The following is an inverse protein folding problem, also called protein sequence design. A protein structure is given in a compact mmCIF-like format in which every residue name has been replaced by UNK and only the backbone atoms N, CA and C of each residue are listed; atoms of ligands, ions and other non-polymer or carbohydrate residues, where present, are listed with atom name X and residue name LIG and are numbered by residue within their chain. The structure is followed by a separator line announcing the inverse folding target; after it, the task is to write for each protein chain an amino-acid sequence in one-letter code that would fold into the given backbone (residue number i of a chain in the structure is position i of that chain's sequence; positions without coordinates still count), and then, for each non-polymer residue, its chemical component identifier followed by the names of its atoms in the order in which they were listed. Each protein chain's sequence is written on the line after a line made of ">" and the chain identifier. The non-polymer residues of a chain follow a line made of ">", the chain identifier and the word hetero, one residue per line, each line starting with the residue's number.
data_IF_031033411180
#
_entry.id   IF_031033411180
#
_cell.length_a   1.000
_cell.length_b   1.000
_cell.length_c   1.000
_cell.angle_alpha   90.00
_cell.angle_beta   90.00
_cell.angle_gamma   90.00
#
_symmetry.space_group_name_H-M   'P 1'
#
loop_
_entity.id
_entity.type
_entity.pdbx_description
1 polymer ?
#
# COMPACT_ATOMS: atom_id res chain seq x y z
N UNK A 1 0.36 15.38 -13.79
CA UNK A 1 -1.09 15.01 -13.42
C UNK A 1 -0.65 13.26 -13.62
N UNK A 2 -1.11 12.26 -12.74
CA UNK A 2 -0.69 11.11 -12.39
C UNK A 2 -1.93 10.53 -12.20
N UNK A 3 -1.97 9.43 -13.03
CA UNK A 3 -3.32 8.37 -12.88
C UNK A 3 -3.07 7.51 -11.18
N UNK A 4 -4.19 7.33 -11.26
CA UNK A 4 -4.46 6.30 -10.24
C UNK A 4 -5.58 5.07 -10.53
N UNK A 5 -4.99 4.25 -10.29
CA UNK A 5 -5.46 2.76 -10.53
C UNK A 5 -5.83 2.40 -9.28
N UNK A 6 -7.13 1.67 -9.49
CA UNK A 6 -7.74 0.72 -7.82
C UNK A 6 -8.27 -0.19 -8.60
N UNK A 7 -7.68 -1.49 -8.19
CA UNK A 7 -9.01 -2.71 -7.88
C UNK A 7 -9.31 -2.91 -6.35
N UNK A 8 -10.21 -3.35 -5.94
CA UNK A 8 -10.42 -3.67 -5.25
C UNK A 8 -11.81 -4.67 -4.80
N UNK A 9 -11.99 -5.27 -3.94
CA UNK A 9 -13.32 -5.58 -3.97
C UNK A 9 -13.63 -5.90 -1.94
N UNK A 10 -14.98 -6.42 -1.69
CA UNK A 10 -15.45 -6.12 -0.54
C UNK A 10 -16.46 -7.59 0.13
N UNK A 11 -16.17 -7.62 1.38
CA UNK A 11 -17.26 -8.28 1.82
C UNK A 11 -18.38 -7.99 2.31
N UNK A 12 -19.23 -8.64 2.43
CA UNK A 12 -21.00 -8.08 2.92
C UNK A 12 -20.80 -8.60 4.36
N UNK A 13 -21.54 -7.40 5.08
CA UNK A 13 -22.02 -7.93 6.51
C UNK A 13 -23.04 -6.66 6.96
N UNK A 14 -24.90 -6.67 7.13
CA UNK A 14 -25.57 -5.94 7.11
C UNK A 14 -25.88 -5.41 6.19
N UNK A 15 -24.68 -4.68 5.24
CA UNK A 15 -24.25 -4.01 4.24
C UNK A 15 -23.14 -4.04 3.32
N UNK A 16 -23.16 -2.79 2.17
CA UNK A 16 -21.66 -2.83 1.60
C UNK A 16 -20.88 -2.30 2.34
N UNK A 17 -19.71 -2.10 2.26
CA UNK A 17 -18.75 -0.88 2.77
C UNK A 17 -18.85 0.31 1.94
N UNK A 18 -18.05 1.37 2.71
CA UNK A 18 -17.77 2.51 1.54
C UNK A 18 -16.46 2.64 1.68
N UNK A 19 -16.16 3.22 0.19
CA UNK A 19 -14.89 3.31 0.09
C UNK A 19 -14.23 4.37 -0.24
N UNK A 20 -13.50 4.98 0.62
CA UNK A 20 -13.21 6.60 0.52
C UNK A 20 -11.75 6.75 -0.31
N UNK A 21 -11.59 7.88 -0.97
CA UNK A 21 -10.31 7.92 -1.64
C UNK A 21 -10.12 9.61 -1.50
N UNK A 22 -8.93 10.33 -0.80
CA UNK A 22 -8.90 11.24 -0.81
C UNK A 22 -7.16 11.41 -1.28
N UNK A 23 -7.00 12.65 -1.86
CA UNK A 23 -5.95 12.95 -2.70
C UNK A 23 -5.67 14.51 -2.09
N UNK A 24 -4.46 14.66 -1.99
CA UNK A 24 -4.02 16.05 -1.07
C UNK A 24 -5.63 17.04 -0.54
N UNK A 25 -6.09 15.99 0.52
CA UNK A 25 -7.15 16.98 1.18
C UNK A 25 -8.31 16.80 0.57
N UNK A 26 -8.45 16.44 -0.63
CA UNK A 26 -9.81 16.24 -1.55
C UNK A 26 -10.35 14.91 -1.71
N UNK A 27 -11.52 14.44 -1.50
CA UNK A 27 -12.24 13.44 -1.80
C UNK A 27 -12.40 13.36 -3.26
N UNK A 28 -11.70 12.29 -3.97
CA UNK A 28 -12.19 12.20 -5.41
C UNK A 28 -12.76 10.95 -5.04
N UNK A 29 -13.04 9.96 -4.45
CA UNK A 29 -13.99 8.26 -4.48
C UNK A 29 -14.73 8.34 -2.74
N UNK A 30 -16.00 8.26 -3.14
CA UNK A 30 -16.18 7.96 -1.85
C UNK A 30 -18.17 7.59 -1.81
N UNK A 31 -18.10 6.30 -2.43
CA UNK A 31 -19.34 5.46 -2.71
C UNK A 31 -19.43 3.96 -1.80
N UNK A 32 -20.48 3.04 -2.05
CA UNK A 32 -20.49 1.91 -1.80
C UNK A 32 -19.80 1.47 -2.48
N UNK A 33 -19.07 0.06 -2.06
CA UNK A 33 -18.42 -1.34 -2.86
C UNK A 33 -19.23 -2.21 -2.72
N UNK A 34 -19.84 -2.59 -3.90
CA UNK A 34 -20.28 -4.11 -4.25
C UNK A 34 -19.76 -4.72 -4.75
N UNK A 35 -19.18 -5.75 -4.21
CA UNK A 35 -17.87 -7.02 -4.96
C UNK A 35 -17.10 -7.01 -5.34
N UNK A 36 -16.68 -6.24 -6.22
CA UNK A 36 -15.82 -5.77 -6.88
C UNK A 36 -15.77 -4.39 -7.31
N UNK A 37 -14.79 -3.25 -7.56
CA UNK A 37 -14.48 -2.34 -8.10
C UNK A 37 -13.13 -1.71 -8.20
N UNK A 38 -13.59 -1.37 -10.29
CA UNK A 38 -12.31 -0.84 -10.79
C UNK A 38 -12.10 0.14 -10.66
N UNK A 39 -11.29 1.65 -10.41
CA UNK A 39 -11.24 3.04 -10.62
C UNK A 39 -10.04 3.61 -11.16
N UNK A 40 -10.22 4.35 -12.32
CA UNK A 40 -9.07 5.01 -12.59
C UNK A 40 -9.52 6.75 -12.30
N UNK A 41 -8.64 7.42 -11.70
CA UNK A 41 -8.70 8.71 -12.02
C UNK A 41 -7.62 9.59 -11.83
N UNK A 42 -7.68 10.51 -13.26
CA UNK A 42 -6.54 11.71 -12.61
C UNK A 42 -6.14 12.68 -11.90
N UNK A 43 -4.94 12.54 -10.66
CA UNK A 43 -4.91 12.43 -9.80
C UNK A 43 -4.06 14.60 -10.67
N UNK A 44 -4.25 15.20 -9.37
CA UNK A 44 -3.73 16.60 -9.27
C UNK A 44 -2.66 17.33 -8.95
N UNK A 45 -1.34 16.63 -9.40
CA UNK A 45 -0.01 17.02 -8.42
C UNK A 45 -0.03 18.39 -8.09
N UNK A 46 0.43 18.52 -6.84
CA UNK A 46 0.90 19.92 -6.72
C UNK A 46 2.75 19.66 -6.99
N UNK A 47 2.71 21.02 -7.41
CA UNK A 47 4.26 21.72 -8.09
C UNK A 47 4.12 22.70 -7.47
N UNK A 48 3.93 23.39 -6.66
CA UNK A 48 4.26 24.57 -6.23
C UNK A 48 3.68 24.62 -4.39
N UNK A 49 4.71 25.42 -3.71
CA UNK A 49 4.42 26.02 -2.24
C UNK A 49 2.49 26.61 -2.08
N UNK A 50 2.78 27.37 -3.25
CA UNK A 50 1.33 28.13 -3.16
C UNK A 50 0.11 27.44 -3.50
N UNK A 51 0.19 26.48 -3.35
CA UNK A 51 -1.30 25.56 -3.23
C UNK A 51 -1.06 24.41 -1.93
N UNK A 52 -0.03 24.81 -0.82
CA UNK A 52 0.10 24.02 0.04
C UNK A 52 -0.32 24.57 1.77
N UNK A 53 -1.87 24.38 1.43
CA UNK A 53 -2.43 25.86 2.59
C UNK A 53 -2.72 24.72 4.07
N UNK A 54 -2.51 23.13 3.81
CA UNK A 54 -3.30 22.04 4.93
C UNK A 54 -2.24 21.65 5.57
N UNK A 55 -0.80 21.60 5.34
CA UNK A 55 -0.19 20.67 6.61
C UNK A 55 1.18 21.45 7.00
N UNK A 56 0.53 21.63 8.08
CA UNK A 56 1.76 22.92 9.14
C UNK A 56 2.36 21.58 10.37
N UNK A 57 1.76 20.06 10.64
CA UNK A 57 1.50 19.66 11.64
C UNK A 57 2.26 18.35 11.77
N UNK A 58 3.52 18.05 10.60
CA UNK A 58 4.25 17.10 10.94
C UNK A 58 5.63 17.63 10.60
N UNK A 59 6.76 17.27 11.40
CA UNK A 59 8.16 16.85 11.64
C UNK A 59 9.03 18.51 10.48
N UNK A 60 9.14 19.07 11.78
CA UNK A 60 9.72 20.42 11.37
C UNK A 60 11.42 20.45 10.72
N UNK A 61 11.73 19.10 10.41
CA UNK A 61 12.75 19.04 9.56
C UNK A 61 13.03 19.21 7.92
N UNK A 62 11.86 18.98 7.49
CA UNK A 62 11.75 19.05 5.90
C UNK A 62 10.51 19.89 5.69
N UNK A 63 10.48 20.99 6.30
CA UNK A 63 9.05 22.00 5.58
C UNK A 63 9.24 22.60 4.12
N UNK A 64 9.96 22.24 3.42
CA UNK A 64 10.33 22.48 2.37
C UNK A 64 9.94 21.35 1.17
N UNK A 65 9.49 20.27 1.26
CA UNK A 65 9.35 19.43 0.32
C UNK A 65 7.85 19.48 0.21
N UNK A 66 7.43 19.96 -1.14
CA UNK A 66 5.59 19.84 -1.89
C UNK A 66 5.55 17.91 -1.90
N UNK A 67 4.78 17.47 -1.11
CA UNK A 67 4.40 16.06 -1.01
C UNK A 67 2.99 16.12 -1.16
N UNK A 68 2.78 15.41 -2.31
CA UNK A 68 1.48 14.87 -2.43
C UNK A 68 0.74 13.56 -1.68
N UNK A 69 0.15 13.76 -1.02
CA UNK A 69 -0.50 12.72 -0.24
C UNK A 69 -1.80 11.73 -0.79
N UNK A 70 -1.66 10.73 -0.75
CA UNK A 70 -2.87 9.65 -1.16
C UNK A 70 -3.30 9.01 0.14
N UNK A 71 -4.84 8.62 0.22
CA UNK A 71 -5.46 8.37 1.23
C UNK A 71 -6.48 7.44 0.83
N UNK A 72 -6.12 6.02 0.99
CA UNK A 72 -7.24 4.79 0.93
C UNK A 72 -7.77 4.94 1.56
N UNK A 73 -9.00 4.50 1.95
CA UNK A 73 -10.01 4.05 3.32
C UNK A 73 -11.30 3.37 2.87
N UNK A 74 -11.58 3.19 4.78
CA UNK A 74 -12.83 2.40 4.38
C UNK A 74 -13.79 3.16 5.61
N UNK A 75 -15.19 3.69 5.39
CA UNK A 75 -15.91 3.79 6.29
C UNK A 75 -17.06 3.60 6.49
N UNK A 76 -17.83 3.83 7.50
CA UNK A 76 -19.50 3.14 8.00
C UNK A 76 -19.69 2.11 8.52
N UNK A 77 -18.66 1.24 9.25
CA UNK A 77 -18.47 0.17 9.88
C UNK A 77 -18.93 0.37 11.20
N UNK A 78 -20.04 -0.27 11.49
CA UNK A 78 -20.96 0.26 13.22
C UNK A 78 -19.43 -1.44 14.12
N UNK A 79 -19.18 -0.97 15.11
CA UNK A 79 -18.96 -1.39 15.90
C UNK A 79 -19.95 -1.68 17.45
N UNK A 80 -20.65 -1.89 17.44
CA UNK A 80 -21.75 -2.89 18.09
C UNK A 80 -22.28 -1.23 18.98
N UNK A 81 -22.58 -0.13 18.26
CA UNK A 81 -23.41 1.28 18.59
C UNK A 81 -25.21 0.74 17.93
N UNK A 82 -25.79 0.94 18.64
CA UNK A 82 -27.10 0.72 18.49
C UNK A 82 -27.25 -0.75 18.66
N UNK A 83 -26.57 -1.41 19.41
CA UNK A 83 -26.14 -2.91 19.28
C UNK A 83 -26.94 -3.18 17.95
N UNK A 84 -26.09 -3.07 16.97
CA UNK A 84 -25.77 -3.90 15.73
C UNK A 84 -24.52 -3.70 15.51
N UNK A 85 -23.68 -4.73 15.25
CA UNK A 85 -22.19 -5.50 14.82
C UNK A 85 -22.13 -5.65 13.50
N UNK A 86 -21.26 -4.90 12.76
CA UNK A 86 -21.35 -5.44 11.35
C UNK A 86 -19.82 -6.29 11.43
N UNK A 87 -19.96 -7.22 12.11
CA UNK A 87 -19.13 -8.18 12.05
C UNK A 87 -20.14 -9.52 13.03
N UNK A 88 -19.69 -10.63 12.51
CA UNK A 88 -20.49 -11.75 12.67
C UNK A 88 -19.77 -12.99 13.47
N UNK A 89 -20.06 -13.45 14.84
CA UNK A 89 -18.95 -14.47 15.38
C UNK A 89 -19.68 -16.20 15.62
N UNK A 90 -19.58 -16.88 15.15
CA UNK A 90 -20.13 -18.51 15.48
C UNK A 90 -18.66 -19.09 16.13
N UNK A 91 -18.95 -19.81 17.41
CA UNK A 91 -18.14 -20.34 17.69
C UNK A 91 -16.93 -20.05 17.99
N UNK A 92 -16.89 -19.12 18.37
CA UNK A 92 -15.43 -17.94 18.48
C UNK A 92 -14.71 -17.25 17.19
N UNK A 93 -15.23 -18.05 16.16
CA UNK A 93 -14.73 -17.67 14.83
C UNK A 93 -15.58 -16.26 13.93
N UNK A 94 -14.99 -15.61 13.69
CA UNK A 94 -15.41 -14.58 12.35
C UNK A 94 -16.00 -15.37 11.33
N UNK A 95 -17.33 -15.32 10.84
CA UNK A 95 -17.77 -15.96 9.86
C UNK A 95 -18.34 -14.67 8.90
N UNK A 96 -18.59 -13.93 9.18
CA UNK A 96 -19.06 -12.65 8.20
C UNK A 96 -18.33 -11.05 8.62
N UNK A 97 -17.79 -10.39 7.90
CA UNK A 97 -17.42 -9.12 8.19
C UNK A 97 -17.07 -8.36 7.43
N UNK A 98 -17.53 -6.83 7.62
CA UNK A 98 -17.93 -5.77 6.89
C UNK A 98 -16.40 -5.44 5.76
N UNK A 99 -15.76 -5.57 5.51
CA UNK A 99 -14.30 -5.39 5.09
C UNK A 99 -13.95 -4.74 3.31
N UNK A 100 -13.09 -4.12 3.31
CA UNK A 100 -12.76 -3.97 1.85
C UNK A 100 -11.23 -4.56 1.63
N UNK A 101 -10.91 -5.16 0.13
CA UNK A 101 -9.83 -5.76 0.38
C UNK A 101 -8.97 -4.94 -1.26
N UNK A 102 -7.80 -4.64 -1.00
CA UNK A 102 -7.15 -3.81 -1.72
C UNK A 102 -6.37 -4.89 -3.11
N UNK A 103 -6.82 -4.92 -4.12
CA UNK A 103 -6.48 -6.05 -5.00
C UNK A 103 -5.16 -5.45 -5.86
N UNK A 104 -4.54 -3.96 -6.22
CA UNK A 104 -3.74 -3.70 -6.59
C UNK A 104 -4.10 -2.17 -6.49
N UNK A 105 -3.15 -1.52 -6.56
CA UNK A 105 -3.21 0.11 -6.40
C UNK A 105 -2.03 0.15 -7.33
N UNK A 106 -2.34 1.42 -8.77
CA UNK A 106 -1.45 2.00 -9.37
C UNK A 106 -0.65 3.44 -9.38
N UNK A 107 0.00 3.96 -9.11
CA UNK A 107 -0.07 5.20 -9.70
C UNK A 107 0.82 5.65 -11.20
N UNK A 108 0.70 5.80 -12.32
CA UNK A 108 1.10 5.78 -13.52
C UNK A 108 0.50 4.59 -13.96
N UNK A 109 1.73 3.92 -14.65
CA UNK A 109 2.34 2.58 -14.19
C UNK A 109 2.45 1.76 -13.38
N UNK A 110 2.88 2.13 -12.05
CA UNK A 110 3.93 1.61 -11.36
C UNK A 110 2.95 0.82 -10.11
N UNK A 111 3.34 0.01 -9.90
CA UNK A 111 2.06 -0.82 -8.60
C UNK A 111 3.05 0.07 -6.94
N UNK A 112 1.97 0.55 -6.38
CA UNK A 112 2.16 1.20 -5.02
C UNK A 112 1.26 0.35 -3.45
N UNK A 113 0.65 -0.79 -4.16
CA UNK A 113 0.27 -1.70 -2.68
C UNK A 113 1.49 -1.53 -1.26
N UNK A 114 2.60 -2.10 -1.93
CA UNK A 114 3.91 -2.55 -0.90
C UNK A 114 3.92 -1.38 -0.40
N UNK A 115 4.21 0.12 -0.90
CA UNK A 115 4.14 1.29 -0.58
C UNK A 115 3.01 2.23 0.60
N UNK A 116 1.91 1.76 -0.20
CA UNK A 116 0.79 2.12 0.68
C UNK A 116 0.61 1.40 2.35
N UNK A 117 1.02 -0.08 2.24
CA UNK A 117 1.20 -0.51 3.33
C UNK A 117 2.32 -0.84 3.86
N UNK A 118 3.34 -0.05 3.25
CA UNK A 118 5.06 0.25 4.63
C UNK A 118 4.23 0.69 5.82
N UNK A 119 3.14 2.05 5.66
CA UNK A 119 3.02 2.89 6.80
C UNK A 119 2.09 2.46 7.44
N UNK A 120 1.65 2.58 8.85
CA UNK A 120 0.75 2.09 9.40
C UNK A 120 -0.64 2.31 9.03
N UNK A 121 -1.61 1.56 9.27
CA UNK A 121 -3.14 1.84 9.13
C UNK A 121 -3.62 2.40 10.17
N UNK A 122 -4.40 3.63 9.66
CA UNK A 122 -4.78 4.52 10.22
C UNK A 122 -6.49 4.65 10.61
N UNK A 123 -6.86 4.08 12.02
CA UNK A 123 -7.93 3.83 12.47
C UNK A 123 -8.68 4.67 12.86
N UNK A 124 -9.93 5.16 12.59
CA UNK A 124 -10.70 6.22 12.96
C UNK A 124 -11.95 5.73 14.51
N UNK A 125 -11.61 6.40 15.11
CA UNK A 125 -12.54 5.86 16.15
C UNK A 125 -14.12 6.21 15.84
N UNK A 126 -14.85 5.11 15.90
CA UNK A 126 -16.13 5.06 16.03
C UNK A 126 -16.78 4.46 17.41
N UNK A 127 -18.16 4.94 17.24
CA UNK A 127 -19.02 4.78 18.93
C UNK A 127 -18.87 3.40 18.78
N UNK A 128 -19.03 2.87 20.14
CA UNK A 128 -18.83 1.21 20.80
C UNK A 128 -17.84 0.74 20.30
N UNK A 129 -16.70 0.93 19.39
CA UNK A 129 -15.22 0.39 19.39
C UNK A 129 -14.25 0.75 21.01
N UNK A 130 -13.56 -0.76 21.03
CA UNK A 130 -12.77 -1.14 22.32
C UNK A 130 -11.59 -0.06 22.74
N UNK A 131 -11.06 0.46 23.08
CA UNK A 131 -10.16 1.34 23.18
C UNK A 131 -8.84 0.73 22.44
N UNK A 132 -8.54 -0.97 22.76
CA UNK A 132 -6.84 -1.28 22.21
C UNK A 132 -7.42 -1.58 20.78
N UNK A 133 -8.24 -1.12 20.06
CA UNK A 133 -8.32 -1.28 19.11
C UNK A 133 -7.72 0.31 18.15
N UNK A 134 -7.56 0.81 19.07
CA UNK A 134 -6.69 2.29 19.05
C UNK A 134 -5.06 1.90 18.01
N UNK A 135 -4.47 1.05 18.19
CA UNK A 135 -3.80 0.71 17.34
C UNK A 135 -3.51 0.84 16.32
N UNK A 136 -2.70 1.92 15.76
CA UNK A 136 -2.04 1.43 14.40
C UNK A 136 -1.76 0.36 14.10
N UNK A 137 -1.96 -0.10 12.94
CA UNK A 137 -1.28 -1.87 13.14
C UNK A 137 -0.88 -1.95 11.50
N UNK A 138 0.27 -2.76 11.04
CA UNK A 138 1.21 -2.85 9.82
C UNK A 138 -0.15 -3.89 8.94
N UNK A 139 -0.07 -2.59 7.36
CA UNK A 139 -0.98 -2.87 6.06
C UNK A 139 -1.18 -4.54 6.01
N UNK A 140 -1.90 -5.05 5.89
CA UNK A 140 -2.49 -6.18 5.30
C UNK A 140 -3.00 -6.19 3.92
N UNK A 141 -3.23 -5.11 3.05
CA UNK A 141 -4.50 -4.98 2.04
C UNK A 141 -5.55 -5.00 2.70
N UNK A 142 -5.93 -5.21 4.03
CA UNK A 142 -7.26 -5.49 4.55
C UNK A 142 -7.86 -3.95 5.07
N UNK A 143 -9.19 -3.67 4.87
CA UNK A 143 -9.72 -2.53 5.49
C UNK A 143 -10.93 -2.88 6.14
N UNK A 144 -10.16 -3.61 7.36
CA UNK A 144 -11.61 -3.81 8.11
C UNK A 144 -11.89 -3.04 9.51
N UNK A 145 -11.23 -1.86 9.48
CA UNK A 145 -11.94 -0.89 10.78
C UNK A 145 -12.42 0.61 9.29
N UNK A 146 -13.20 1.39 10.37
CA UNK A 146 -12.99 2.94 9.69
C UNK A 146 -11.73 3.38 9.69
N UNK A 147 -10.83 3.99 8.66
CA UNK A 147 -10.30 4.35 8.88
C UNK A 147 -9.29 4.69 7.34
N UNK A 148 -7.89 4.79 7.27
CA UNK A 148 -6.84 4.78 6.24
C UNK A 148 -5.97 4.14 5.89
N UNK A 149 -4.86 3.85 4.83
CA UNK A 149 -3.95 3.89 4.71
C UNK A 149 -3.63 4.98 3.91
N UNK A 150 -1.98 5.17 4.38
CA UNK A 150 -1.55 6.85 3.60
C UNK A 150 -0.31 6.43 3.50
N UNK A 151 0.11 7.26 1.96
CA UNK A 151 1.20 7.54 1.69
C UNK A 151 1.54 9.01 0.69
N UNK A 152 2.80 9.12 0.72
CA UNK A 152 3.22 10.78 0.46
C UNK A 152 4.04 10.57 -0.87
N UNK A 153 4.08 11.08 -1.96
CA UNK A 153 5.12 11.07 -3.28
C UNK A 153 5.44 12.50 -3.48
N UNK A 154 6.52 12.62 -4.63
CA UNK A 154 6.79 13.93 -5.31
C UNK A 154 6.73 13.94 -6.32
N UNK A 155 6.81 15.17 -7.10
CA UNK A 155 7.35 14.88 -8.39
C UNK A 155 8.57 15.25 -9.05
N UNK A 156 9.39 14.44 -9.60
CA UNK A 156 9.00 13.67 -10.50
C UNK A 156 8.89 12.05 -9.96
N UNK A 157 7.44 11.40 -10.32
CA UNK A 157 6.38 10.43 -9.75
C UNK A 157 7.88 9.51 -9.74
N UNK A 158 8.31 9.02 -11.05
CA UNK A 158 9.24 7.75 -10.99
C UNK A 158 10.20 8.01 -9.77
N UNK A 159 10.73 8.89 -10.15
CA UNK A 159 12.18 9.15 -8.75
C UNK A 159 11.63 9.04 -7.26
N UNK A 160 10.17 9.60 -7.30
CA UNK A 160 9.72 9.67 -5.60
C UNK A 160 9.60 8.15 -5.62
N UNK A 161 8.69 7.46 -6.54
CA UNK A 161 8.20 5.87 -5.76
C UNK A 161 9.83 5.00 -6.02
N UNK A 162 10.75 5.27 -7.06
CA UNK A 162 11.91 4.22 -6.99
C UNK A 162 12.40 4.80 -5.95
N UNK A 163 13.12 5.87 -5.60
CA UNK A 163 13.38 6.42 -4.04
C UNK A 163 12.91 5.47 -2.73
N UNK A 164 11.71 5.39 -2.89
CA UNK A 164 10.62 5.17 -1.60
C UNK A 164 10.57 3.73 -1.82
N UNK A 165 10.81 2.66 -2.81
CA UNK A 165 10.78 1.09 -2.63
C UNK A 165 12.46 1.05 -2.67
N UNK A 166 13.25 1.27 -3.46
CA UNK A 166 14.49 0.56 -3.32
C UNK A 166 15.86 1.69 -2.67
N UNK A 167 15.85 2.66 -2.28
CA UNK A 167 16.29 3.58 -1.48
C UNK A 167 16.04 3.18 0.13
N UNK A 168 16.97 2.44 0.43
CA UNK A 168 17.00 2.12 2.54
C UNK A 168 18.42 3.20 2.95
N UNK A 169 18.24 3.68 4.43
CA UNK A 169 18.95 3.75 4.85
C UNK A 169 20.19 3.22 5.17
N UNK A 170 21.70 3.47 4.72
CA UNK A 170 22.99 2.96 5.96
C UNK A 170 22.54 2.91 7.01
N UNK A 171 22.43 2.07 7.33
CA UNK A 171 22.47 1.65 8.68
C UNK A 171 24.50 1.91 9.25
N UNK A 172 23.93 2.93 9.64
CA UNK A 172 25.75 3.23 10.17
C UNK A 172 25.31 4.25 11.37
N UNK A 173 25.95 3.74 12.41
CA UNK A 173 26.24 4.08 13.68
C UNK A 173 27.83 5.22 13.62
N UNK A 174 27.88 6.55 12.28
CA UNK A 174 28.61 6.75 11.53
C UNK A 174 28.29 8.53 10.74
N UNK A 175 28.05 9.64 11.94
CA UNK A 175 27.16 10.61 11.01
C UNK A 175 28.16 10.89 9.89
N UNK A 176 27.53 10.75 8.81
CA UNK A 176 28.13 11.42 7.43
C UNK A 176 26.62 12.66 7.21
N UNK A 177 27.81 13.59 6.41
CA UNK A 177 26.87 14.85 6.37
C UNK A 177 26.66 14.88 4.35
N UNK A 178 25.66 15.28 4.46
CA UNK A 178 24.83 15.28 2.79
C UNK A 178 23.96 14.06 2.74
N UNK A 179 23.32 13.96 1.53
CA UNK A 179 22.26 13.25 1.08
C UNK A 179 22.77 11.47 0.19
N UNK A 180 23.89 11.60 0.90
CA UNK A 180 24.68 10.28 0.20
C UNK A 180 24.80 8.87 1.04
N UNK A 181 23.77 9.31 2.13
CA UNK A 181 23.76 8.13 3.21
C UNK A 181 21.99 7.06 2.52
N UNK A 182 21.73 7.08 1.29
CA UNK A 182 21.16 6.09 0.89
C UNK A 182 21.46 5.38 -0.33
N UNK A 183 21.92 4.21 -0.18
CA UNK A 183 22.36 3.37 -1.36
C UNK A 183 20.75 2.45 -2.25
N UNK A 184 20.81 2.12 -3.22
CA UNK A 184 19.87 1.38 -3.89
C UNK A 184 20.45 -0.06 -3.18
N UNK A 185 19.02 -0.97 -2.71
CA UNK A 185 19.41 -1.76 -2.66
C UNK A 185 18.43 -3.20 -3.07
N UNK A 186 19.37 -3.88 -4.10
CA UNK A 186 18.74 -5.02 -4.80
C UNK A 186 18.79 -6.81 -4.61
N UNK A 187 18.43 -6.14 -3.30
CA UNK A 187 18.93 -8.07 -2.36
C UNK A 187 18.16 -9.07 -2.78
N UNK A 188 16.52 -8.59 -3.05
CA UNK A 188 15.31 -9.26 -3.38
C UNK A 188 15.63 -9.88 -4.51
N UNK A 189 16.07 -9.04 -5.62
CA UNK A 189 15.90 -9.42 -7.46
C UNK A 189 17.22 -10.16 -7.69
N UNK A 190 18.72 -9.76 -6.71
CA UNK A 190 19.16 -10.34 -6.66
C UNK A 190 18.90 -11.89 -6.13
N UNK A 191 18.39 -12.14 -5.27
CA UNK A 191 18.11 -13.42 -5.09
C UNK A 191 17.19 -14.14 -6.04
N UNK A 192 15.60 -13.62 -6.78
CA UNK A 192 15.41 -13.94 -7.64
C UNK A 192 16.12 -14.78 -9.02
N UNK A 193 17.37 -13.69 -9.32
CA UNK A 193 18.23 -13.94 -10.13
C UNK A 193 18.77 -14.59 -10.30
N UNK A 194 19.80 -15.31 -8.67
CA UNK A 194 20.38 -16.49 -8.43
C UNK A 194 18.76 -17.80 -8.25
N UNK A 195 17.68 -17.85 -7.85
CA UNK A 195 16.99 -18.96 -7.72
C UNK A 195 17.22 -19.25 -9.66
N UNK A 196 16.63 -18.20 -10.42
CA UNK A 196 16.89 -18.77 -12.31
C UNK A 196 17.64 -18.86 -12.39
N UNK A 197 18.80 -18.63 -12.26
CA UNK A 197 20.82 -19.49 -12.33
C UNK A 197 20.62 -20.37 -12.13
N UNK A 198 20.44 -20.53 -10.73
CA UNK A 198 19.86 -22.64 -10.10
C UNK A 198 19.06 -23.57 -11.02
N UNK A 199 17.76 -23.13 -11.03
CA UNK A 199 17.15 -23.30 -12.61
C UNK A 199 17.32 -23.55 -13.79
N UNK A 200 18.36 -22.78 -14.48
CA UNK A 200 19.35 -23.09 -15.81
C UNK A 200 19.98 -24.13 -15.55
N UNK A 201 20.97 -23.68 -14.32
CA UNK A 201 22.15 -24.83 -14.56
C UNK A 201 21.46 -26.38 -14.36
N UNK A 202 20.06 -26.60 -13.36
CA UNK A 202 19.84 -27.69 -13.14
C UNK A 202 19.25 -28.08 -14.70
N UNK A 203 18.85 -27.97 -15.73
CA UNK A 203 18.09 -28.08 -16.76
C UNK A 203 19.40 -28.11 -17.82
N UNK A 204 20.53 -27.52 -17.40
CA UNK A 204 21.87 -27.79 -18.88
C UNK A 204 22.19 -29.23 -18.03
N UNK A 205 22.30 -29.46 -16.44
CA UNK A 205 22.97 -30.47 -16.11
C UNK A 205 22.22 -31.73 -16.78
N UNK A 206 20.51 -31.57 -16.80
CA UNK A 206 19.81 -32.90 -17.46
C UNK A 206 20.01 -32.68 -18.76
N UNK A 207 20.02 -32.08 -19.40
CA UNK A 207 20.28 -31.68 -20.84
C UNK A 207 21.56 -32.42 -21.28
N UNK A 208 22.41 -31.78 -21.15
CA UNK A 208 24.03 -32.36 -20.76
C UNK A 208 24.39 -33.70 -21.19
N UNK A 209 23.64 -34.87 -19.71
CA UNK A 209 23.99 -36.18 -20.30
C UNK A 209 22.78 -36.86 -20.98
N UNK A 210 21.77 -36.05 -21.68
CA UNK A 210 21.28 -36.66 -23.15
C UNK A 210 21.82 -36.60 -24.24
N UNK A 211 22.54 -35.18 -23.98
CA UNK A 211 23.44 -34.94 -25.36
C UNK A 211 25.30 -35.74 -25.53
N UNK A 212 25.67 -36.14 -24.51
CA UNK A 212 26.45 -36.94 -24.17
C UNK A 212 26.41 -38.65 -24.66
N UNK A 213 24.71 -38.99 -24.73
CA UNK A 213 24.47 -40.52 -25.24
C UNK A 213 24.17 -40.63 -26.17
N UNK A 214 23.70 -39.11 -27.24
CA UNK A 214 23.58 -39.17 -28.93
C UNK A 214 24.74 -39.18 -29.47
N UNK A 215 26.02 -38.46 -29.02
CA UNK A 215 26.93 -38.60 -29.48
C UNK A 215 28.16 -40.30 -29.63
N UNK A 216 27.20 -40.76 -28.68
CA UNK A 216 27.91 -42.40 -28.85
C UNK A 216 27.46 -43.54 -29.49
N UNK A 217 26.58 -43.07 -29.61
CA UNK A 217 25.79 -44.28 -31.39
C UNK A 217 26.02 -43.30 -32.05
#
# INVERSE_FOLDING_TARGET
>A
MTQLHLEAHADFCNKWPTLMITHNGKIIHNDTLEDKIILDYTLQDRQSWEQSDMLRDCDVANANEIRNNLLVGMKGKRFGANNVWDTVMDGGKMVEDLEIHLDKVTLDDVDILDLLLDDNYYVEFTEGMQDYHKTNFKGNGELAFNGYYQMNYQIPLYESLTNQKWKKPLETDRGYFSNDTQVFHYDDEMQEIREIEEILKEIDEKFSDIRSKTRNT
#
